data_IF_479099503448
#
_entry.id   IF_479099503448
#
_cell.length_a   1.000
_cell.length_b   1.000
_cell.length_c   1.000
_cell.angle_alpha   90.00
_cell.angle_beta   90.00
_cell.angle_gamma   90.00
#
_symmetry.space_group_name_H-M   'P 1'
#
loop_
_entity.id
_entity.type
_entity.pdbx_description
1 polymer ?
#
# COMPACT_ATOMS: atom_id res chain seq x y z
N UNK A 1 4.76 -5.89 10.69
CA UNK A 1 3.05 -5.83 10.45
C UNK A 1 2.73 -7.34 9.96
N UNK A 2 3.15 -7.90 9.06
CA UNK A 2 2.39 -9.56 9.00
C UNK A 2 2.88 -10.67 9.92
N UNK A 3 4.02 -10.60 10.66
CA UNK A 3 4.43 -11.26 11.35
C UNK A 3 3.86 -11.34 12.67
N UNK A 4 3.62 -9.68 12.57
CA UNK A 4 2.34 -9.40 14.00
C UNK A 4 1.16 -9.83 13.65
N UNK A 5 0.63 -9.99 12.46
CA UNK A 5 -0.63 -10.31 12.09
C UNK A 5 -1.13 -11.58 12.01
N UNK A 6 -0.24 -12.44 11.99
CA UNK A 6 -0.21 -13.70 11.86
C UNK A 6 -0.29 -14.51 13.36
N UNK A 7 0.98 -13.61 14.37
CA UNK A 7 0.68 -14.02 15.66
C UNK A 7 -0.35 -13.73 16.64
N UNK A 8 -1.03 -12.74 16.32
CA UNK A 8 -2.12 -11.89 16.45
C UNK A 8 -3.44 -13.02 16.12
N UNK A 9 -3.43 -13.81 14.78
CA UNK A 9 -4.83 -14.62 13.94
C UNK A 9 -4.57 -16.09 15.05
N UNK A 10 -3.06 -16.47 15.17
CA UNK A 10 -2.73 -17.16 16.23
C UNK A 10 -3.56 -17.55 17.57
N UNK A 11 -3.03 -16.47 18.26
CA UNK A 11 -3.70 -16.11 19.59
C UNK A 11 -5.19 -15.89 19.65
N UNK A 12 -5.65 -15.34 18.75
CA UNK A 12 -7.33 -15.66 18.69
C UNK A 12 -7.78 -16.68 18.37
N UNK A 13 -6.91 -17.50 17.57
CA UNK A 13 -7.66 -19.14 17.47
C UNK A 13 -7.32 -20.21 18.72
N UNK A 14 -6.35 -19.50 19.66
CA UNK A 14 -6.04 -20.33 20.77
C UNK A 14 -6.85 -19.73 22.03
N UNK A 15 -7.76 -18.34 21.53
CA UNK A 15 -8.92 -18.17 22.23
C UNK A 15 -10.14 -18.39 21.73
N UNK A 16 -10.58 -19.45 21.30
CA UNK A 16 -11.95 -19.58 20.94
C UNK A 16 -12.76 -19.06 20.07
N UNK A 17 -12.06 -17.79 19.99
CA UNK A 17 -12.89 -16.87 18.92
C UNK A 17 -12.49 -16.35 17.70
N UNK A 18 -12.16 -17.60 17.48
CA UNK A 18 -11.29 -17.05 15.67
C UNK A 18 -11.63 -18.90 14.98
N UNK A 19 -12.74 -19.49 13.92
CA UNK A 19 -12.66 -20.51 13.32
C UNK A 19 -12.62 -20.22 11.92
N UNK A 20 -11.76 -20.55 11.25
CA UNK A 20 -11.59 -20.44 9.99
C UNK A 20 -12.68 -21.27 8.91
N UNK A 21 -13.54 -20.37 8.22
CA UNK A 21 -14.42 -20.85 7.74
C UNK A 21 -14.32 -21.92 6.10
N UNK A 22 -14.91 -22.43 5.60
CA UNK A 22 -14.09 -22.95 4.54
C UNK A 22 -14.05 -22.19 3.07
N UNK A 23 -12.59 -21.97 2.74
CA UNK A 23 -12.29 -21.47 1.40
C UNK A 23 -13.43 -22.05 0.36
N UNK A 24 -13.67 -20.78 -0.40
CA UNK A 24 -14.76 -21.08 -1.48
C UNK A 24 -14.34 -21.79 -2.50
N UNK A 25 -15.20 -22.69 -3.13
CA UNK A 25 -14.54 -23.58 -4.99
C UNK A 25 -13.91 -22.96 -5.71
N UNK A 26 -14.22 -21.73 -6.06
CA UNK A 26 -13.58 -20.96 -7.11
C UNK A 26 -11.83 -20.58 -6.51
N UNK A 27 -11.03 -21.49 -7.43
CA UNK A 27 -9.41 -21.48 -7.00
C UNK A 27 -9.23 -20.09 -7.69
N UNK A 28 -9.83 -19.54 -8.67
CA UNK A 28 -9.39 -18.55 -9.80
C UNK A 28 -10.54 -17.33 -10.22
N UNK A 29 -10.22 -16.13 -10.10
CA UNK A 29 -10.98 -15.27 -10.89
C UNK A 29 -10.27 -14.11 -11.29
N UNK A 30 -10.56 -13.27 -12.79
CA UNK A 30 -10.29 -12.36 -13.24
C UNK A 30 -11.30 -11.28 -12.55
N UNK A 31 -10.10 -10.15 -12.72
CA UNK A 31 -10.89 -9.03 -12.23
C UNK A 31 -11.90 -8.56 -13.15
N UNK A 32 -13.05 -8.13 -12.91
CA UNK A 32 -14.25 -7.41 -13.84
C UNK A 32 -13.52 -6.25 -14.08
N UNK A 33 -13.49 -5.27 -15.29
CA UNK A 33 -13.54 -3.90 -15.56
C UNK A 33 -14.60 -3.30 -14.82
N UNK A 34 -14.82 -2.55 -14.40
CA UNK A 34 -16.07 -1.46 -14.02
C UNK A 34 -17.65 -2.45 -13.54
N UNK A 35 -17.05 -3.11 -12.13
CA UNK A 35 -18.17 -3.77 -11.90
C UNK A 35 -19.73 -3.37 -11.78
N UNK A 36 -19.41 -1.31 -11.14
CA UNK A 36 -20.06 -0.57 -10.30
C UNK A 36 -20.41 0.42 -11.56
N UNK A 37 -19.56 0.53 -12.55
CA UNK A 37 -20.67 1.46 -13.42
C UNK A 37 -19.38 2.59 -13.40
N UNK A 38 -19.87 3.59 -13.96
CA UNK A 38 -19.59 5.17 -13.76
C UNK A 38 -20.30 5.94 -13.33
N UNK A 39 -20.08 6.24 -11.94
CA UNK A 39 -21.03 7.39 -11.41
C UNK A 39 -20.27 8.51 -10.72
N UNK A 40 -20.68 9.74 -10.80
CA UNK A 40 -19.97 11.10 -10.27
C UNK A 40 -20.74 12.25 -9.22
N UNK A 41 -20.63 11.72 -8.30
CA UNK A 41 -21.21 12.22 -7.11
C UNK A 41 -19.93 14.24 -6.51
N UNK A 42 -20.78 14.79 -6.99
CA UNK A 42 -20.58 16.21 -6.48
C UNK A 42 -20.19 16.55 -5.06
N UNK A 43 -20.59 15.90 -4.21
CA UNK A 43 -20.41 16.20 -3.17
C UNK A 43 -19.25 15.18 -2.48
N UNK A 44 -19.16 14.09 -3.20
CA UNK A 44 -18.14 12.88 -3.09
C UNK A 44 -16.34 13.35 -3.42
N UNK A 45 -16.54 14.52 -4.27
CA UNK A 45 -15.63 14.58 -5.91
C UNK A 45 -14.38 15.81 -4.77
N UNK A 46 -14.43 16.71 -3.78
CA UNK A 46 -14.42 17.43 -2.97
C UNK A 46 -13.34 16.40 -2.07
N UNK A 47 -13.52 15.59 -1.32
CA UNK A 47 -12.97 15.23 -0.35
C UNK A 47 -12.17 14.60 -1.28
N UNK A 48 -12.51 13.54 -1.66
CA UNK A 48 -11.39 12.83 -2.95
C UNK A 48 -10.02 13.75 -3.16
N UNK A 49 -10.81 14.65 -4.07
CA UNK A 49 -9.84 15.47 -4.20
C UNK A 49 -8.82 16.29 -3.58
N UNK A 50 -9.17 16.47 -1.91
CA UNK A 50 -8.69 16.98 -1.15
C UNK A 50 -7.66 15.66 -0.29
N UNK A 51 -8.11 14.45 -0.18
CA UNK A 51 -7.07 13.27 -0.12
C UNK A 51 -6.03 12.97 -1.14
N UNK A 52 -6.59 12.93 -2.18
CA UNK A 52 -5.53 12.67 -3.83
C UNK A 52 -4.52 13.71 -3.36
N UNK A 53 -5.05 15.42 -2.92
CA UNK A 53 -3.72 16.11 -2.89
C UNK A 53 -2.51 15.70 -1.75
N UNK A 54 -3.03 14.73 -0.37
CA UNK A 54 -2.59 14.56 0.40
C UNK A 54 -1.70 13.39 0.22
N UNK A 55 -2.30 12.34 -0.62
CA UNK A 55 -1.49 11.02 -1.07
C UNK A 55 -0.27 11.34 -2.03
N UNK A 56 -0.19 12.65 -3.02
CA UNK A 56 0.52 13.57 -3.51
C UNK A 56 1.87 13.86 -2.87
N UNK A 57 1.69 14.81 -1.97
CA UNK A 57 2.41 15.38 -0.72
C UNK A 57 3.00 13.98 -0.21
N UNK A 58 2.35 12.96 0.38
CA UNK A 58 2.67 11.75 0.82
C UNK A 58 3.79 11.12 -0.33
N UNK A 59 3.43 10.67 -1.41
CA UNK A 59 4.17 10.11 -2.51
C UNK A 59 5.14 10.72 -3.13
N UNK A 60 5.78 11.86 -2.66
CA UNK A 60 6.77 12.90 -3.01
C UNK A 60 7.54 12.76 -1.62
N UNK A 61 7.12 12.77 -0.22
CA UNK A 61 7.89 12.41 0.72
C UNK A 61 8.51 10.98 1.10
N UNK A 62 8.01 10.22 0.08
CA UNK A 62 8.35 8.27 0.16
C UNK A 62 9.66 8.21 -0.66
N UNK A 63 9.06 9.20 -2.19
CA UNK A 63 10.14 9.11 -3.06
C UNK A 63 11.47 9.55 -2.66
N UNK A 64 11.31 11.21 -2.27
CA UNK A 64 12.79 11.31 -1.57
C UNK A 64 13.24 10.61 -0.45
N UNK A 65 12.55 10.21 0.72
CA UNK A 65 13.07 9.35 1.55
C UNK A 65 13.91 7.99 1.19
N UNK A 66 13.09 7.62 -0.29
CA UNK A 66 13.58 6.46 -0.45
C UNK A 66 14.91 6.86 -1.64
N UNK A 67 14.77 7.71 -2.40
CA UNK A 67 16.15 8.46 -3.08
C UNK A 67 17.20 8.61 -1.51
N UNK A 68 17.25 9.09 -0.51
CA UNK A 68 18.21 9.64 0.62
C UNK A 68 18.77 8.27 0.50
N UNK A 69 17.81 7.06 1.43
CA UNK A 69 18.18 5.82 1.63
C UNK A 69 18.56 5.29 0.72
N UNK A 70 18.80 5.38 -0.83
CA UNK A 70 19.34 4.53 -1.74
C UNK A 70 20.50 4.82 -2.13
N UNK A 71 20.49 6.19 -1.36
CA UNK A 71 22.35 6.41 -1.26
C UNK A 71 22.33 7.69 -3.28
N UNK A 72 20.98 7.93 -3.56
CA UNK A 72 20.97 8.87 -5.08
C UNK A 72 20.58 10.56 -5.04
N UNK A 73 20.69 11.41 -5.47
CA UNK A 73 21.11 12.60 -5.73
C UNK A 73 20.07 13.30 -5.82
N UNK A 74 19.50 13.99 -4.83
CA UNK A 74 18.08 14.75 -4.12
C UNK A 74 17.71 16.09 -4.77
N UNK A 75 19.20 16.92 -5.00
CA UNK A 75 18.88 18.13 -5.42
C UNK A 75 18.89 18.15 -7.38
N UNK A 76 19.67 17.01 -8.16
CA UNK A 76 19.87 17.06 -9.43
C UNK A 76 18.36 17.28 -10.29
N UNK A 77 18.76 17.51 -11.73
CA UNK A 77 17.49 17.20 -12.68
C UNK A 77 17.16 15.72 -12.71
N UNK A 78 17.77 14.98 -12.69
CA UNK A 78 17.74 13.50 -12.35
C UNK A 78 16.68 13.02 -11.38
N UNK A 79 16.32 13.72 -10.38
CA UNK A 79 15.63 13.66 -9.29
C UNK A 79 14.35 14.34 -9.54
N UNK A 80 14.27 15.36 -10.21
CA UNK A 80 12.94 15.80 -10.28
C UNK A 80 11.89 14.93 -11.38
N UNK A 81 12.94 14.50 -12.15
CA UNK A 81 12.24 13.83 -13.46
C UNK A 81 11.92 12.22 -12.73
N UNK A 82 12.62 11.86 -11.46
CA UNK A 82 12.09 10.34 -10.83
C UNK A 82 11.41 10.85 -9.99
N UNK A 83 10.61 12.13 -9.45
CA UNK A 83 9.57 12.40 -8.65
C UNK A 83 8.84 12.36 -9.82
N UNK A 84 8.50 13.12 -10.82
CA UNK A 84 7.31 13.74 -12.08
C UNK A 84 6.80 11.92 -12.01
N UNK A 85 8.11 11.05 -12.60
CA UNK A 85 7.44 10.02 -13.10
C UNK A 85 6.68 8.93 -12.16
N UNK A 86 7.27 8.99 -10.87
CA UNK A 86 6.71 8.54 -9.77
C UNK A 86 5.18 8.94 -9.35
N UNK A 87 5.30 10.35 -9.51
CA UNK A 87 3.72 10.61 -9.42
C UNK A 87 2.90 10.38 -9.87
N UNK A 88 3.25 10.70 -11.23
CA UNK A 88 2.54 9.65 -12.66
C UNK A 88 2.04 8.58 -12.60
N UNK A 89 3.19 7.56 -12.01
CA UNK A 89 2.81 6.45 -11.64
C UNK A 89 2.21 5.78 -10.77
N UNK A 90 2.06 6.91 -10.21
CA UNK A 90 1.09 6.41 -8.50
C UNK A 90 -0.85 7.24 -9.18
N UNK A 91 -0.47 8.29 -9.80
CA UNK A 91 -1.55 8.56 -10.21
C UNK A 91 -2.59 7.39 -11.44
N UNK A 92 -1.79 7.17 -12.54
CA UNK A 92 -1.87 6.01 -13.22
C UNK A 92 -2.70 4.95 -12.81
N UNK A 93 -1.70 4.24 -11.48
CA UNK A 93 -1.77 3.28 -10.44
C UNK A 93 -3.07 3.26 -9.67
N UNK A 94 -3.65 4.46 -9.19
CA UNK A 94 -4.76 4.74 -8.95
C UNK A 94 -5.97 4.56 -9.90
N UNK A 95 -5.83 5.26 -11.20
CA UNK A 95 -6.92 5.09 -12.51
C UNK A 95 -7.27 3.40 -12.93
N UNK A 96 -5.74 2.63 -12.40
CA UNK A 96 -5.99 1.26 -13.11
C UNK A 96 -7.11 0.49 -11.92
N UNK A 97 -6.27 1.14 -10.80
CA UNK A 97 -7.15 0.26 -9.24
C UNK A 97 -8.80 0.90 -9.96
N UNK A 98 -8.87 1.93 -9.74
CA UNK A 98 -10.01 2.71 -9.76
C UNK A 98 -10.87 1.73 -10.76
N UNK A 99 -10.50 1.65 -12.25
CA UNK A 99 -11.26 0.40 -13.14
C UNK A 99 -11.45 -0.95 -12.82
N UNK A 100 -10.68 -1.33 -11.59
CA UNK A 100 -11.33 -2.54 -10.78
C UNK A 100 -11.85 -2.14 -9.65
N UNK A 101 -12.15 -1.31 -9.69
CA UNK A 101 -13.17 -0.65 -8.07
C UNK A 101 -12.65 -1.16 -6.98
N UNK A 102 -10.79 -0.93 -6.78
CA UNK A 102 -10.28 -1.15 -5.89
C UNK A 102 -10.53 0.73 -5.51
N UNK A 103 -9.57 0.47 -4.07
CA UNK A 103 -9.30 1.76 -3.87
C UNK A 103 -8.18 2.23 -3.69
N UNK A 104 -8.54 3.88 -4.05
CA UNK A 104 -7.12 4.66 -4.36
C UNK A 104 -5.82 3.97 -3.29
N UNK A 105 -4.43 3.92 -4.22
CA UNK A 105 -3.54 3.13 -3.22
C UNK A 105 -2.17 4.38 -3.72
N UNK A 106 -1.05 4.69 -2.85
CA UNK A 106 -0.26 5.25 -3.30
C UNK A 106 1.22 4.57 -3.14
N UNK A 107 2.09 5.34 -2.73
CA UNK A 107 3.29 5.04 -2.17
C UNK A 107 3.77 4.25 -1.16
N UNK A 108 4.26 2.73 -1.03
CA UNK A 108 4.23 2.32 0.71
C UNK A 108 5.73 2.82 0.90
N UNK A 109 5.40 3.56 2.43
CA UNK A 109 6.58 4.24 2.93
C UNK A 109 7.13 3.24 3.71
N UNK A 110 6.93 1.86 4.15
CA UNK A 110 6.77 0.87 4.89
C UNK A 110 8.28 0.21 3.79
N UNK A 111 8.02 0.33 2.85
CA UNK A 111 9.63 -0.17 1.77
C UNK A 111 10.56 0.40 1.99
N UNK A 112 10.62 1.66 2.55
CA UNK A 112 12.26 2.71 2.37
C UNK A 112 12.75 1.75 4.19
N UNK A 113 12.31 1.32 5.38
CA UNK A 113 12.60 0.69 5.87
C UNK A 113 13.08 -0.64 5.71
N UNK A 114 13.03 -1.30 4.92
CA UNK A 114 13.06 -2.68 4.50
C UNK A 114 14.16 -2.49 3.54
N UNK A 115 14.47 -1.36 2.57
CA UNK A 115 15.56 -1.15 1.92
C UNK A 115 16.66 -0.54 3.00
N UNK A 116 16.50 0.08 4.25
CA UNK A 116 17.63 0.56 5.55
C UNK A 116 18.28 -0.36 5.65
N UNK A 117 17.28 -1.35 6.36
CA UNK A 117 17.76 -2.42 6.54
C UNK A 117 18.57 -3.37 5.85
N UNK A 118 18.33 -3.93 4.86
CA UNK A 118 18.77 -4.56 3.86
C UNK A 118 19.75 -3.91 3.06
N UNK A 119 19.82 -3.07 2.68
CA UNK A 119 20.89 -2.06 1.94
C UNK A 119 20.56 -2.29 0.34
N UNK A 120 19.15 -2.67 0.20
CA UNK A 120 18.82 -3.44 -1.23
C UNK A 120 17.46 -3.22 -1.93
N UNK A 121 17.93 -1.73 -2.40
CA UNK A 121 17.18 -0.80 -3.56
C UNK A 121 17.50 -0.81 -4.93
N UNK A 122 16.86 -2.42 -5.80
CA UNK A 122 16.75 -2.86 -6.63
C UNK A 122 15.52 -3.28 -6.98
N UNK A 123 15.66 -2.27 -8.47
CA UNK A 123 14.13 -2.75 -9.14
C UNK A 123 13.88 -3.61 -9.75
N UNK A 124 14.48 -4.31 -9.72
CA UNK A 124 14.12 -5.89 -9.73
C UNK A 124 13.32 -6.52 -8.83
N UNK A 125 13.41 -6.63 -7.53
CA UNK A 125 12.59 -6.94 -6.28
C UNK A 125 12.13 -6.32 -6.71
N UNK A 126 11.12 -5.19 -6.59
CA UNK A 126 10.14 -4.32 -6.71
C UNK A 126 9.03 -4.93 -7.71
N UNK A 127 9.61 -5.61 -8.94
CA UNK A 127 9.36 -6.23 -10.00
C UNK A 127 8.53 -7.34 -9.96
N UNK A 128 9.61 -8.44 -9.14
CA UNK A 128 9.38 -9.58 -8.71
C UNK A 128 8.04 -9.46 -7.92
N UNK A 129 8.28 -9.03 -6.61
CA UNK A 129 6.91 -8.89 -5.92
C UNK A 129 5.88 -8.55 -6.60
N UNK A 130 5.82 -7.49 -7.38
CA UNK A 130 4.51 -6.60 -8.13
C UNK A 130 3.76 -7.80 -9.08
N UNK A 131 4.66 -8.82 -9.58
CA UNK A 131 4.30 -9.96 -10.52
C UNK A 131 3.36 -10.88 -9.29
N UNK A 132 4.05 -11.75 -7.95
CA UNK A 132 4.07 -11.77 -7.12
C UNK A 132 2.65 -11.88 -6.83
N UNK A 133 2.46 -10.59 -6.30
CA UNK A 133 1.21 -9.79 -5.79
C UNK A 133 -0.10 -10.04 -7.25
N UNK A 134 0.15 -9.61 -8.35
CA UNK A 134 -0.79 -9.77 -9.10
C UNK A 134 -1.57 -11.14 -9.02
N UNK A 135 -0.40 -12.10 -9.32
CA UNK A 135 -0.88 -13.68 -9.04
C UNK A 135 -1.08 -14.25 -7.59
N UNK A 136 -1.33 -13.61 -6.95
CA UNK A 136 -1.96 -14.08 -5.76
C UNK A 136 -3.18 -13.64 -5.43
N UNK A 137 -3.40 -12.16 -6.56
CA UNK A 137 -4.58 -11.48 -6.13
C UNK A 137 -5.36 -12.11 -7.24
N UNK A 138 -5.34 -13.03 -8.12
CA UNK A 138 -6.45 -13.97 -8.85
C UNK A 138 -6.65 -14.59 -8.11
N UNK A 139 -6.36 -15.11 -6.92
CA UNK A 139 -6.54 -16.28 -6.31
C UNK A 139 -7.77 -15.99 -5.15
N UNK A 140 -8.71 -15.90 -5.14
CA UNK A 140 -9.47 -15.19 -4.34
C UNK A 140 -9.54 -16.28 -2.90
N UNK A 141 -9.26 -17.49 -2.54
CA UNK A 141 -8.93 -17.98 -1.53
C UNK A 141 -7.91 -16.86 -0.50
N UNK A 142 -6.98 -16.37 -1.04
CA UNK A 142 -5.80 -15.60 -0.50
C UNK A 142 -6.81 -14.50 -0.29
N UNK A 143 -7.86 -13.82 -0.99
CA UNK A 143 -8.14 -12.59 -0.82
C UNK A 143 -9.47 -13.26 0.52
N UNK A 144 -10.23 -14.46 0.23
CA UNK A 144 -11.41 -14.62 1.78
C UNK A 144 -10.26 -15.49 3.31
N UNK A 145 -8.79 -15.72 2.58
CA UNK A 145 -8.18 -15.79 3.83
C UNK A 145 -8.14 -14.01 4.79
N UNK A 146 -7.77 -13.20 4.35
CA UNK A 146 -7.58 -12.24 4.64
C UNK A 146 -8.76 -11.35 5.22
N UNK A 147 -10.41 -11.52 4.86
CA UNK A 147 -11.21 -10.86 5.42
C UNK A 147 -11.50 -11.92 6.47
N UNK A 148 -11.42 -12.91 6.86
CA UNK A 148 -11.38 -13.89 8.58
C UNK A 148 -10.05 -13.76 9.20
N UNK A 149 -9.66 -12.40 8.87
CA UNK A 149 -8.82 -11.91 10.36
C UNK A 149 -9.17 -11.25 11.18
N UNK A 150 -9.25 -11.46 12.27
CA UNK A 150 -10.05 -11.01 13.52
C UNK A 150 -9.94 -9.36 13.92
N UNK A 151 -10.95 -8.75 13.72
CA UNK A 151 -10.98 -6.95 13.92
C UNK A 151 -10.11 -6.60 14.96
N UNK A 152 -9.91 -7.14 16.16
CA UNK A 152 -9.23 -6.48 17.31
C UNK A 152 -7.56 -6.69 16.73
N UNK A 153 -7.32 -7.48 15.70
CA UNK A 153 -5.85 -8.26 15.29
C UNK A 153 -5.27 -6.49 14.04
N UNK A 154 -6.73 -6.57 13.40
CA UNK A 154 -6.64 -6.04 12.21
C UNK A 154 -6.49 -4.28 12.67
N UNK A 155 -6.98 -4.00 14.28
CA UNK A 155 -7.42 -2.85 15.04
C UNK A 155 -5.59 -2.28 15.51
N UNK A 156 -4.90 -3.54 15.62
CA UNK A 156 -3.70 -3.35 16.03
C UNK A 156 -2.38 -3.15 14.39
N UNK A 157 -2.82 -3.70 13.74
CA UNK A 157 -2.41 -3.77 12.60
C UNK A 157 -2.33 -2.59 11.83
N UNK A 158 -3.45 -1.75 12.51
CA UNK A 158 -3.49 -0.19 12.01
C UNK A 158 -3.12 0.97 12.52
N UNK A 159 -2.97 0.59 14.09
CA UNK A 159 -1.96 1.33 15.04
C UNK A 159 -1.02 1.56 14.58
N UNK A 160 -0.23 0.39 14.07
CA UNK A 160 0.75 0.92 13.75
C UNK A 160 1.49 1.28 12.12
N UNK A 161 0.31 1.06 11.88
CA UNK A 161 0.44 1.66 10.25
C UNK A 161 0.36 3.30 10.37
N UNK A 162 -0.97 3.49 10.94
CA UNK A 162 -0.24 5.05 11.97
C UNK A 162 0.69 5.93 12.45
N UNK A 163 1.24 5.13 13.49
CA UNK A 163 2.55 5.31 13.84
C UNK A 163 3.61 5.08 12.79
N UNK A 164 3.58 4.82 11.82
CA UNK A 164 4.50 4.89 10.88
C UNK A 164 4.52 6.10 9.98
N UNK A 165 3.31 6.58 9.66
CA UNK A 165 2.61 7.49 8.90
C UNK A 165 2.87 8.80 9.67
N UNK A 166 3.06 8.87 11.00
CA UNK A 166 3.42 10.07 11.87
C UNK A 166 4.66 9.69 11.69
N UNK A 167 5.62 9.25 12.42
CA UNK A 167 7.10 9.13 12.15
C UNK A 167 7.60 9.38 10.62
N UNK A 168 6.95 9.38 9.54
CA UNK A 168 7.27 9.45 7.75
C UNK A 168 7.07 11.32 7.91
N UNK A 169 6.38 11.90 8.31
CA UNK A 169 5.54 13.26 8.63
C UNK A 169 6.60 13.84 9.35
N UNK A 170 7.35 13.19 10.81
CA UNK A 170 8.25 14.45 11.69
C UNK A 170 9.36 14.10 10.66
N UNK A 171 9.93 12.83 10.05
CA UNK A 171 11.23 13.00 9.65
C UNK A 171 11.39 14.29 8.33
N UNK A 172 10.25 14.21 7.34
CA UNK A 172 9.93 15.42 6.91
C UNK A 172 10.53 16.61 6.91
N UNK A 173 9.54 17.25 8.24
CA UNK A 173 9.78 18.04 8.62
C UNK A 173 10.91 18.68 9.41
N UNK A 174 11.66 17.07 10.21
CA UNK A 174 13.48 17.37 10.45
C UNK A 174 14.43 17.51 9.76
N UNK A 175 14.19 17.17 8.02
CA UNK A 175 14.74 17.50 7.25
C UNK A 175 15.24 18.35 6.36
N UNK A 176 14.51 19.10 6.93
CA UNK A 176 14.50 20.71 6.64
C UNK A 176 15.74 21.45 7.16
N UNK A 177 17.04 21.05 7.60
CA UNK A 177 17.31 22.08 8.10
C UNK A 177 18.68 20.95 7.56
#
# INVERSE_FOLDING_TARGET
>A
MVVGIAVGCIAAGLSGQFHLHGLGDTLFRLPTLFPFGFQFNSAIFLPVALVSLVCILEAVGDLTANSLISQQSVDDCAFRNRLKGGILADGVSCMVAAMLCAFPNTTFAQNNGVIQMTGVASRYVGRYIGVILILLGLFPPVGELLRQIPAPVLGGATMVMFGCVVAAGIRIITQTR
#
